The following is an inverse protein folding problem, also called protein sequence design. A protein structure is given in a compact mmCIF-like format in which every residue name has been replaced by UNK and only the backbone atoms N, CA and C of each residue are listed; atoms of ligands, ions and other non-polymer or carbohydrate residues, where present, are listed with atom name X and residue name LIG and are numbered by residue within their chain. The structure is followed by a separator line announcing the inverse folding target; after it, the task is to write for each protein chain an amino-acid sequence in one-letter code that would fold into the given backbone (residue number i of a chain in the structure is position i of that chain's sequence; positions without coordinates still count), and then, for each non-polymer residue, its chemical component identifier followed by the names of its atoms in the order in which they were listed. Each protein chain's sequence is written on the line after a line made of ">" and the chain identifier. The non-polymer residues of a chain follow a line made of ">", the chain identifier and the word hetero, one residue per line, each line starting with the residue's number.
data_IF_424898843936
#
_entry.id   IF_424898843936
#
_cell.length_a   1.000
_cell.length_b   1.000
_cell.length_c   1.000
_cell.angle_alpha   90.00
_cell.angle_beta   90.00
_cell.angle_gamma   90.00
#
_symmetry.space_group_name_H-M   'P 1'
#
loop_
_entity.id
_entity.type
_entity.pdbx_description
1 polymer ?
#
# COMPACT_ATOMS: atom_id res chain seq x y z
N UNK A 1 7.24 -12.52 -5.84
CA UNK A 1 6.96 -11.51 -5.92
C UNK A 1 6.94 -10.18 -5.34
N UNK A 2 7.21 -10.41 -4.19
CA UNK A 2 7.71 -9.15 -3.07
C UNK A 2 8.56 -8.73 -3.52
N UNK A 3 9.72 -9.24 -3.98
CA UNK A 3 10.78 -7.90 -4.22
C UNK A 3 10.28 -7.76 -5.54
N UNK A 4 9.91 -7.93 -6.78
CA UNK A 4 9.29 -7.00 -7.65
C UNK A 4 8.53 -5.55 -7.50
N UNK A 5 7.67 -6.57 -6.57
CA UNK A 5 6.13 -4.61 -5.94
C UNK A 5 7.45 -4.34 -4.85
N UNK A 6 8.23 -4.75 -4.45
CA UNK A 6 8.80 -3.75 -3.52
C UNK A 6 9.59 -2.71 -4.12
N UNK A 7 10.03 -2.73 -5.46
CA UNK A 7 11.22 -2.10 -6.65
C UNK A 7 9.87 -1.29 -6.87
N UNK A 8 8.82 -1.86 -7.58
CA UNK A 8 8.18 -1.54 -8.15
C UNK A 8 7.11 -0.22 -7.40
N UNK A 9 7.16 -0.18 -6.18
CA UNK A 9 6.47 0.73 -5.18
C UNK A 9 7.99 1.57 -5.13
N UNK A 10 8.97 1.11 -4.55
CA UNK A 10 10.32 1.87 -4.28
C UNK A 10 10.65 3.25 -5.45
N UNK A 11 10.52 2.60 -6.83
CA UNK A 11 10.89 3.35 -7.38
C UNK A 11 9.76 3.77 -8.84
N UNK A 12 8.77 3.39 -8.87
CA UNK A 12 7.77 4.29 -9.40
C UNK A 12 6.56 4.55 -8.52
N UNK A 13 6.63 3.91 -7.54
CA UNK A 13 5.37 4.23 -6.66
C UNK A 13 3.89 4.04 -6.93
N UNK A 14 3.62 3.05 -7.97
CA UNK A 14 2.16 2.65 -9.16
C UNK A 14 1.68 1.38 -7.95
N UNK A 15 2.05 0.67 -7.11
CA UNK A 15 1.55 -0.36 -7.07
C UNK A 15 2.37 -1.08 -4.98
N UNK A 16 1.30 -1.11 -4.22
CA UNK A 16 1.96 -1.45 -3.07
C UNK A 16 2.98 -2.67 -3.42
N UNK A 17 3.45 -2.81 -2.44
CA UNK A 17 4.36 -3.61 -2.34
C UNK A 17 3.51 -5.07 -1.60
N UNK A 18 3.54 -6.53 -2.53
CA UNK A 18 2.75 -7.93 -2.23
C UNK A 18 3.30 -8.75 -1.38
N UNK A 19 3.85 -7.77 -0.33
CA UNK A 19 4.20 -8.63 1.15
C UNK A 19 3.37 -9.42 2.03
N UNK A 20 4.41 -9.76 3.13
CA UNK A 20 3.51 -10.71 4.26
C UNK A 20 2.07 -10.16 4.68
N UNK A 21 2.52 -8.60 4.90
CA UNK A 21 1.49 -7.79 5.90
C UNK A 21 0.43 -7.51 5.00
N UNK A 22 1.01 -6.84 3.49
CA UNK A 22 -0.53 -6.18 2.82
C UNK A 22 -0.71 -7.14 1.95
N UNK A 23 -0.34 -8.28 1.76
CA UNK A 23 -0.93 -9.83 1.18
C UNK A 23 -2.20 -10.17 2.29
N UNK A 24 -2.04 -10.28 3.59
CA UNK A 24 -2.98 -11.01 4.48
C UNK A 24 -4.06 -10.53 4.92
N UNK A 25 -3.68 -8.57 4.76
CA UNK A 25 -4.77 -7.58 5.18
C UNK A 25 -5.67 -7.73 3.67
N UNK A 26 -4.98 -7.84 2.37
CA UNK A 26 -5.79 -7.58 1.30
C UNK A 26 -6.10 -8.97 0.78
N UNK A 27 -5.84 -9.56 1.38
CA UNK A 27 -6.58 -10.81 1.46
C UNK A 27 -7.69 -11.21 1.93
N UNK A 28 -7.92 -10.80 3.36
CA UNK A 28 -9.19 -10.71 4.00
C UNK A 28 -9.76 -9.48 3.25
N UNK A 29 -9.96 -8.43 2.74
CA UNK A 29 -10.47 -7.76 2.26
C UNK A 29 -11.11 -8.38 0.85
N UNK A 30 -10.60 -8.88 0.28
CA UNK A 30 -10.80 -9.67 -1.05
C UNK A 30 -11.66 -11.17 -0.62
N UNK A 31 -11.79 -11.63 0.28
CA UNK A 31 -12.12 -12.88 0.96
C UNK A 31 -11.91 -13.99 0.35
N UNK A 32 -12.84 -14.78 -0.53
CA UNK A 32 -11.78 -15.81 -1.85
C UNK A 32 -11.94 -15.21 -3.02
N UNK A 33 -12.39 -14.13 -3.35
CA UNK A 33 -11.69 -13.58 -4.78
C UNK A 33 -10.16 -13.68 -5.34
N UNK A 34 -9.29 -13.03 -4.09
CA UNK A 34 -7.51 -12.60 -4.20
C UNK A 34 -6.96 -13.04 -3.27
N UNK A 35 -5.83 -13.91 -3.54
CA UNK A 35 -4.74 -14.13 -2.35
C UNK A 35 -3.82 -12.91 -2.43
N UNK A 36 -3.44 -12.23 -3.38
CA UNK A 36 -2.65 -11.02 -3.68
C UNK A 36 -1.39 -11.77 -3.76
N UNK A 37 -1.06 -13.18 -4.06
CA UNK A 37 0.45 -13.79 -4.37
C UNK A 37 1.14 -13.18 -5.79
N UNK A 38 0.63 -12.65 -6.77
CA UNK A 38 0.87 -11.81 -7.87
C UNK A 38 -0.14 -10.86 -8.50
N UNK A 39 0.81 -9.99 -8.82
CA UNK A 39 -0.13 -8.60 -9.48
C UNK A 39 -0.84 -9.16 -11.21
N UNK A 40 -2.49 -9.14 -10.80
CA UNK A 40 -3.31 -9.49 -12.05
C UNK A 40 -4.43 -8.24 -11.63
N UNK A 41 -5.36 -8.32 -12.88
CA UNK A 41 -6.19 -7.37 -12.99
C UNK A 41 -6.91 -7.84 -11.55
N UNK A 42 -7.52 -8.70 -11.61
CA UNK A 42 -9.00 -8.88 -10.40
C UNK A 42 -7.97 -7.93 -8.68
N UNK A 43 -6.82 -8.70 -8.58
CA UNK A 43 -6.11 -7.75 -7.45
C UNK A 43 -6.18 -6.46 -7.45
N UNK A 44 -5.70 -6.06 -9.25
CA UNK A 44 -5.30 -4.45 -9.31
C UNK A 44 -6.75 -3.71 -9.34
N UNK A 45 -8.05 -4.12 -9.71
CA UNK A 45 -8.98 -3.75 -9.53
C UNK A 45 -9.51 -3.94 -7.89
N UNK A 46 -9.67 -4.58 -7.07
CA UNK A 46 -9.97 -4.54 -5.69
C UNK A 46 -8.88 -3.66 -5.25
N UNK A 47 -7.90 -3.44 -5.26
CA UNK A 47 -7.33 -2.46 -5.02
C UNK A 47 -7.33 -0.70 -5.45
N UNK A 48 -7.92 -0.52 -7.01
CA UNK A 48 -8.68 0.46 -7.44
C UNK A 48 -9.91 0.65 -6.64
N UNK A 49 -10.94 -0.37 -6.28
CA UNK A 49 -11.87 -0.07 -5.36
C UNK A 49 -11.64 0.31 -4.12
N UNK A 50 -10.92 -0.39 -3.38
CA UNK A 50 -10.17 0.19 -2.31
C UNK A 50 -10.18 2.09 -2.29
N UNK A 51 -9.39 1.97 -3.11
CA UNK A 51 -8.50 3.34 -3.54
C UNK A 51 -10.08 4.40 -3.47
N UNK A 52 -11.00 3.84 -4.16
CA UNK A 52 -12.40 4.54 -4.11
C UNK A 52 -13.43 5.19 -3.62
N UNK A 53 -13.20 3.88 -2.76
CA UNK A 53 -14.12 4.05 -1.49
C UNK A 53 -13.88 4.53 0.06
N UNK A 54 -12.43 5.00 -0.57
CA UNK A 54 -11.60 5.61 0.80
C UNK A 54 -10.87 7.19 0.58
N UNK A 55 -11.47 7.33 -0.88
CA UNK A 55 -10.31 8.28 -1.66
C UNK A 55 -10.26 9.55 -1.08
N UNK A 56 -11.20 10.12 -0.26
CA UNK A 56 -11.08 11.12 0.55
C UNK A 56 -9.70 11.21 1.50
N UNK A 57 -10.06 10.56 1.86
CA UNK A 57 -8.67 10.09 3.33
C UNK A 57 -7.18 9.90 2.60
N UNK A 58 -7.38 8.71 2.02
CA UNK A 58 -6.17 8.21 0.96
C UNK A 58 -5.57 9.81 0.18
N UNK A 59 -6.38 10.65 -0.44
CA UNK A 59 -6.33 11.66 -0.78
C UNK A 59 -5.58 13.03 -0.21
N UNK A 60 -6.27 12.71 1.00
CA UNK A 60 -5.60 13.50 2.00
C UNK A 60 -4.31 13.04 2.92
N UNK A 61 -4.70 12.02 2.87
CA UNK A 61 -3.00 11.60 3.80
C UNK A 61 -2.01 11.80 2.33
N UNK A 62 -2.18 10.97 0.82
CA UNK A 62 -1.16 11.53 0.31
C UNK A 62 -0.78 12.99 -0.22
N UNK A 63 -1.80 14.13 0.16
CA UNK A 63 -1.27 15.30 0.29
C UNK A 63 -0.45 15.80 1.60
N UNK A 64 -0.57 15.27 2.48
CA UNK A 64 -0.48 15.66 3.67
C UNK A 64 1.13 15.45 4.10
N UNK A 65 1.44 14.49 3.36
CA UNK A 65 2.79 12.95 4.16
C UNK A 65 3.88 13.94 2.84
N UNK A 66 4.92 14.41 3.13
CA UNK A 66 5.95 15.11 2.30
C UNK A 66 6.91 14.57 2.79
N UNK A 67 7.80 13.20 1.60
CA UNK A 67 8.84 12.87 1.89
C UNK A 67 10.48 13.35 2.70
N UNK A 68 10.99 13.47 3.23
CA UNK A 68 11.87 13.73 4.30
C UNK A 68 13.63 13.27 3.28
N UNK A 69 14.37 14.26 3.40
CA UNK A 69 15.47 13.65 2.78
C UNK A 69 16.23 12.90 3.91
N UNK A 70 17.60 12.50 3.68
CA UNK A 70 18.34 11.95 4.54
C UNK A 70 18.88 12.61 5.75
N UNK A 71 18.80 14.55 5.55
CA UNK A 71 19.13 15.63 6.64
C UNK A 71 17.71 15.21 7.18
N UNK A 72 16.60 14.66 6.84
CA UNK A 72 15.22 14.95 7.11
C UNK A 72 14.62 16.43 6.97
N UNK A 73 14.96 16.75 5.74
CA UNK A 73 14.38 18.29 5.69
C UNK A 73 13.24 17.81 4.29
N UNK A 74 12.36 18.06 4.31
CA UNK A 74 11.35 18.46 3.56
C UNK A 74 11.49 18.41 1.75
N UNK A 75 11.28 17.50 1.16
CA UNK A 75 11.37 17.45 -0.44
C UNK A 75 10.57 18.01 -0.46
N UNK A 76 10.06 18.07 -2.08
CA UNK A 76 8.99 18.76 -3.24
C UNK A 76 7.95 17.01 -3.38
N UNK A 77 7.98 15.80 -2.77
CA UNK A 77 7.43 14.89 -3.08
C UNK A 77 6.95 14.15 -1.99
N UNK A 78 6.00 13.74 -2.17
CA UNK A 78 4.64 13.34 -1.30
C UNK A 78 4.19 11.91 -1.62
N UNK A 79 4.27 11.14 -0.30
CA UNK A 79 3.77 9.77 -0.78
C UNK A 79 2.38 9.58 -1.87
N UNK A 80 2.94 8.19 -2.74
CA UNK A 80 1.77 8.42 -3.71
C UNK A 80 0.80 7.51 -2.91
N UNK A 81 -0.16 7.06 -3.57
CA UNK A 81 -1.79 6.66 -2.89
C UNK A 81 -1.50 5.37 -3.18
N UNK A 82 -0.38 4.52 -3.85
CA UNK A 82 0.25 3.63 -3.42
C UNK A 82 0.51 3.09 -2.76
N UNK A 83 1.70 4.51 -2.31
CA UNK A 83 2.67 3.99 -0.83
C UNK A 83 1.57 4.29 0.08
N UNK A 84 0.31 4.75 0.51
CA UNK A 84 -0.46 4.98 1.47
C UNK A 84 -1.22 4.09 1.59
N UNK A 85 -1.41 3.31 0.57
CA UNK A 85 -2.21 2.10 0.79
C UNK A 85 -1.69 0.75 1.29
N UNK A 86 -0.12 0.35 0.34
CA UNK A 86 0.93 -0.12 1.27
C UNK A 86 0.95 0.49 2.42
N UNK A 87 1.17 1.37 2.96
CA UNK A 87 1.25 1.67 4.61
C UNK A 87 0.36 1.26 5.19
N UNK A 88 -0.97 1.41 4.94
CA UNK A 88 -2.28 0.64 5.79
C UNK A 88 -2.25 -0.83 5.73
N UNK A 89 -1.63 -1.76 4.84
CA UNK A 89 -1.85 -2.82 4.35
C UNK A 89 -0.12 -3.31 5.95
N UNK A 90 0.61 -2.30 5.47
CA UNK A 90 1.46 -2.88 6.69
C UNK A 90 1.56 -2.75 7.98
N UNK A 91 0.57 -1.50 8.05
CA UNK A 91 0.51 -1.17 9.94
C UNK A 91 -1.00 -2.25 10.57
N UNK A 92 -2.12 -2.44 9.50
CA UNK A 92 -3.02 -3.08 10.26
C UNK A 92 -2.04 -4.48 10.45
N UNK A 93 -1.56 -5.15 9.36
CA UNK A 93 -1.13 -6.50 9.52
C UNK A 93 0.29 -6.46 10.65
N UNK A 94 0.97 -5.14 10.94
CA UNK A 94 1.86 -5.48 11.75
C UNK A 94 1.21 -5.85 13.33
N UNK A 95 0.01 -4.84 13.27
CA UNK A 95 -0.26 -4.44 14.82
C UNK A 95 -0.99 -5.61 15.10
N UNK A 96 -1.91 -6.52 14.26
CA UNK A 96 -2.55 -7.91 14.18
C UNK A 96 -1.20 -9.01 14.86
N UNK A 97 0.00 -8.80 14.61
CA UNK A 97 1.05 -9.73 15.27
C UNK A 97 1.40 -9.18 16.20
N UNK A 98 1.77 -7.97 16.55
CA UNK A 98 1.34 -7.70 18.30
C UNK A 98 0.88 -7.70 19.04
N UNK A 99 -0.35 -7.89 18.76
CA UNK A 99 -1.78 -8.18 19.90
C UNK A 99 -1.68 -10.15 20.35
N UNK A 100 -0.87 -10.52 19.33
CA UNK A 100 -0.66 -12.19 19.40
C UNK A 100 0.53 -12.59 20.90
#
# INVERSE_FOLDING_TARGET
>A
MTLVTKVLLGVFAIIPAYDRFFKDIFSEIAGEECGFSTPNETSLNIIAQFYQENKEEIDTLSKSHQILDFDGKPTNYRYSKAKIIDMYGFQIGRDKVSED
#
